data_IF_428232840480
#
_entry.id   IF_428232840480
#
_cell.length_a   1.000
_cell.length_b   1.000
_cell.length_c   1.000
_cell.angle_alpha   90.00
_cell.angle_beta   90.00
_cell.angle_gamma   90.00
#
_symmetry.space_group_name_H-M   'P 1'
#
loop_
_entity.id
_entity.type
_entity.pdbx_description
1 polymer ?
#
# COMPACT_ATOMS: atom_id res chain seq x y z
N UNK A 1 17.47 30.52 17.35
CA UNK A 1 16.52 30.42 17.64
C UNK A 1 15.35 29.53 16.78
N UNK A 2 14.40 29.28 17.76
CA UNK A 2 13.41 28.65 17.20
C UNK A 2 12.31 29.20 16.75
N UNK A 3 12.54 28.47 15.36
CA UNK A 3 11.23 29.02 14.54
C UNK A 3 10.05 28.43 15.07
N UNK A 4 9.07 29.44 14.99
CA UNK A 4 7.63 28.77 14.93
C UNK A 4 6.99 28.25 14.09
N UNK A 5 6.48 26.85 13.41
CA UNK A 5 5.86 26.56 12.05
C UNK A 5 4.59 27.35 11.83
N UNK A 6 4.58 28.06 10.52
CA UNK A 6 3.46 28.38 10.52
C UNK A 6 2.16 27.67 10.45
N UNK A 7 0.78 28.48 11.24
CA UNK A 7 -0.53 27.80 11.32
C UNK A 7 -0.53 27.37 10.07
N UNK A 8 -0.43 27.04 9.17
CA UNK A 8 -1.05 26.46 8.09
C UNK A 8 0.05 24.96 7.65
N UNK A 9 0.87 24.69 8.29
CA UNK A 9 1.66 23.48 8.38
C UNK A 9 1.50 22.63 9.63
N UNK A 10 0.40 23.12 10.63
CA UNK A 10 -0.45 22.52 11.57
C UNK A 10 -2.03 22.17 11.16
N UNK A 11 -2.30 22.35 10.11
CA UNK A 11 -3.56 21.99 9.45
C UNK A 11 -3.94 19.97 9.34
N UNK A 12 -5.02 19.96 9.60
CA UNK A 12 -5.17 18.54 9.06
C UNK A 12 -5.22 18.38 7.64
N UNK A 13 -4.53 16.93 7.21
CA UNK A 13 -4.43 16.64 6.23
C UNK A 13 -5.63 15.50 5.72
N UNK A 14 -6.03 15.86 5.09
CA UNK A 14 -7.32 15.25 4.32
C UNK A 14 -7.23 14.47 3.67
N UNK A 15 -5.99 14.23 2.62
CA UNK A 15 -5.75 13.04 1.87
C UNK A 15 -4.96 11.56 2.83
N UNK A 16 -5.13 12.12 4.42
CA UNK A 16 -4.79 11.30 4.72
C UNK A 16 -5.82 10.44 5.61
N UNK A 17 -7.20 10.46 5.35
CA UNK A 17 -7.98 9.88 5.49
C UNK A 17 -8.36 8.50 5.57
N UNK A 18 -7.85 8.08 3.96
CA UNK A 18 -7.91 7.23 3.88
C UNK A 18 -7.28 5.77 4.54
N UNK A 19 -6.37 6.38 4.89
CA UNK A 19 -5.50 5.36 5.99
C UNK A 19 -5.96 4.64 6.91
N UNK A 20 -6.66 5.54 7.82
CA UNK A 20 -7.60 5.38 9.04
C UNK A 20 -9.39 5.28 8.75
N UNK A 21 -9.46 5.07 7.49
CA UNK A 21 -11.10 5.12 7.71
C UNK A 21 -11.38 3.77 7.95
N UNK A 22 -13.10 3.51 8.35
CA UNK A 22 -13.92 2.66 8.56
C UNK A 22 -13.55 1.14 7.28
N UNK A 23 -13.09 1.63 5.87
CA UNK A 23 -12.99 0.65 5.17
C UNK A 23 -11.50 0.84 4.25
N UNK A 24 -10.31 0.81 5.38
CA UNK A 24 -8.80 1.36 5.45
C UNK A 24 -8.48 0.24 4.01
N UNK A 25 -9.30 -0.76 4.20
CA UNK A 25 -8.58 -2.15 3.49
C UNK A 25 -8.74 -1.83 1.97
N UNK A 26 -9.92 -1.45 1.89
CA UNK A 26 -10.44 -0.92 0.18
C UNK A 26 -9.91 0.02 -0.26
N UNK A 27 -9.95 1.10 0.53
CA UNK A 27 -9.01 2.33 0.24
C UNK A 27 -7.83 2.52 -0.11
N UNK A 28 -7.00 1.54 0.90
CA UNK A 28 -5.51 1.10 0.48
C UNK A 28 -5.19 0.56 -0.99
N UNK A 29 -5.82 -0.49 -1.09
CA UNK A 29 -5.70 -1.69 -2.13
C UNK A 29 -5.98 -0.56 -3.15
N UNK A 30 -7.17 0.19 -3.42
CA UNK A 30 -7.83 1.30 -4.69
C UNK A 30 -5.99 1.89 -4.77
N UNK A 31 -5.63 3.07 -3.38
CA UNK A 31 -4.49 3.85 -3.61
C UNK A 31 -2.95 3.02 -3.59
N UNK A 32 -2.65 1.83 -3.77
CA UNK A 32 -1.98 0.98 -3.92
C UNK A 32 -1.92 0.45 -5.61
N UNK A 33 -3.03 -0.10 -5.94
CA UNK A 33 -2.87 -0.06 -7.38
C UNK A 33 -2.97 1.02 -8.32
N UNK A 34 -3.45 2.55 -7.72
CA UNK A 34 -3.29 3.79 -8.64
C UNK A 34 -1.69 3.70 -8.33
N UNK A 35 -0.77 3.54 -7.30
CA UNK A 35 0.68 3.73 -7.18
C UNK A 35 1.18 3.15 -7.96
N UNK A 36 1.24 2.22 -7.88
CA UNK A 36 1.81 0.71 -9.32
C UNK A 36 1.63 1.48 -10.69
N UNK A 37 0.51 1.66 -11.13
CA UNK A 37 -0.14 2.62 -12.57
C UNK A 37 0.94 3.11 -12.86
N UNK A 38 0.58 4.27 -11.45
CA UNK A 38 1.52 5.75 -11.61
C UNK A 38 3.11 4.85 -11.73
N UNK A 39 3.58 4.50 -11.82
CA UNK A 39 4.95 3.81 -11.32
C UNK A 39 5.29 3.23 -13.31
N UNK A 40 4.00 2.62 -13.35
CA UNK A 40 4.03 2.02 -15.39
C UNK A 40 3.80 3.42 -16.17
N UNK A 41 3.66 4.78 -15.57
CA UNK A 41 3.15 5.98 -16.81
C UNK A 41 1.87 5.56 -16.95
N UNK A 42 0.91 5.09 -16.12
CA UNK A 42 -0.62 5.04 -16.64
C UNK A 42 -0.62 5.74 -15.58
N UNK A 43 -1.60 6.90 -15.83
CA UNK A 43 -1.78 8.18 -14.83
C UNK A 43 -3.52 8.45 -14.73
N UNK A 44 -4.02 8.05 -15.70
CA UNK A 44 -5.65 7.87 -15.47
C UNK A 44 -6.12 6.56 -15.74
N UNK A 45 -7.16 6.54 -15.15
CA UNK A 45 -7.81 4.79 -15.01
C UNK A 45 -9.33 5.04 -14.82
N UNK A 46 -9.95 4.03 -15.41
CA UNK A 46 -11.38 3.91 -15.67
C UNK A 46 -11.79 2.70 -14.20
N UNK A 47 -13.01 3.13 -13.69
CA UNK A 47 -13.54 2.36 -12.48
C UNK A 47 -13.49 0.82 -12.93
N UNK A 48 -13.99 0.13 -14.12
CA UNK A 48 -13.49 -0.97 -14.38
C UNK A 48 -11.80 -1.58 -14.50
N UNK A 49 -11.33 -0.75 -14.93
CA UNK A 49 -9.34 -1.56 -14.50
C UNK A 49 -9.07 -1.08 -13.55
N UNK A 50 -9.93 -0.28 -12.34
CA UNK A 50 -9.21 -0.12 -10.78
C UNK A 50 -9.62 -1.61 -10.19
N UNK A 51 -11.20 -2.03 -10.86
CA UNK A 51 -12.31 -3.28 -10.11
C UNK A 51 -10.98 -4.28 -10.86
N UNK A 52 -11.21 -5.06 -11.55
CA UNK A 52 -10.77 -5.71 -12.27
C UNK A 52 -9.52 -5.56 -11.63
N UNK A 53 -8.56 -4.82 -11.82
CA UNK A 53 -6.83 -4.95 -11.35
C UNK A 53 -6.76 -5.29 -9.41
N UNK A 54 -8.37 -4.81 -9.11
CA UNK A 54 -7.86 -4.89 -7.53
C UNK A 54 -8.58 -6.77 -6.96
N UNK A 55 -9.50 -7.36 -7.72
CA UNK A 55 -10.38 -8.09 -7.85
C UNK A 55 -9.10 -9.65 -8.48
N UNK A 56 -8.30 -9.16 -8.94
CA UNK A 56 -6.88 -10.08 -9.30
C UNK A 56 -6.28 -10.37 -7.97
N UNK A 57 -6.13 -9.79 -7.29
CA UNK A 57 -5.36 -9.60 -6.10
C UNK A 57 -6.10 -10.90 -5.29
N UNK A 58 -7.25 -10.98 -5.16
CA UNK A 58 -8.16 -11.82 -4.43
C UNK A 58 -8.35 -11.47 -2.69
N UNK A 59 -7.83 -10.47 -2.61
CA UNK A 59 -8.60 -9.71 -1.12
C UNK A 59 -9.86 -9.53 -0.53
N UNK A 60 -11.11 -9.32 -1.61
CA UNK A 60 -12.39 -8.84 -0.87
C UNK A 60 -12.96 -10.33 -1.79
N UNK A 61 -14.19 -10.98 -0.69
CA UNK A 61 -14.90 -11.64 -1.26
C UNK A 61 -16.52 -11.29 -1.95
N UNK A 62 -16.59 -10.09 -1.52
CA UNK A 62 -17.89 -9.85 -1.85
C UNK A 62 -17.63 -8.06 -2.14
N UNK A 63 -16.51 -7.89 -3.25
CA UNK A 63 -16.75 -6.94 -3.59
C UNK A 63 -16.82 -5.98 -4.95
N UNK A 64 -18.29 -5.37 -5.40
CA UNK A 64 -18.40 -4.82 -7.04
C UNK A 64 -18.37 -4.00 -7.35
N UNK A 65 -18.14 -3.54 -8.33
CA UNK A 65 -17.82 -2.21 -9.15
C UNK A 65 -18.55 -1.14 -8.52
N UNK A 66 -19.77 -1.17 -8.44
CA UNK A 66 -20.70 -0.25 -7.68
C UNK A 66 -20.02 0.21 -6.64
N UNK A 67 -19.55 -0.65 -5.64
CA UNK A 67 -18.79 0.13 -4.48
C UNK A 67 -17.37 0.24 -4.76
N UNK A 68 -16.70 -0.18 -5.81
CA UNK A 68 -15.49 1.03 -6.15
C UNK A 68 -15.62 2.24 -7.10
N UNK A 69 -17.31 2.30 -7.52
CA UNK A 69 -17.39 3.25 -8.41
C UNK A 69 -17.49 4.21 -6.72
N UNK A 70 -18.24 3.72 -5.71
CA UNK A 70 -18.61 4.83 -4.21
C UNK A 70 -17.40 4.93 -3.88
N UNK A 71 -16.26 4.22 -3.65
CA UNK A 71 -15.05 4.19 -2.57
C UNK A 71 -14.27 5.37 -3.82
N UNK A 72 -14.13 4.83 -5.03
CA UNK A 72 -13.08 6.31 -6.41
C UNK A 72 -14.11 7.82 -5.85
N UNK A 73 -15.18 8.26 -5.49
CA UNK A 73 -16.30 9.13 -5.59
C UNK A 73 -15.88 9.92 -4.02
N UNK A 74 -15.70 8.90 -3.05
CA UNK A 74 -15.25 9.33 -1.86
C UNK A 74 -13.59 9.75 -1.57
N UNK A 75 -13.07 8.57 -2.35
CA UNK A 75 -11.40 8.94 -2.62
C UNK A 75 -11.05 10.39 -3.45
N UNK A 76 -11.87 11.10 -4.06
CA UNK A 76 -12.17 12.48 -4.70
C UNK A 76 -12.50 13.24 -3.84
N UNK A 77 -13.17 12.85 -2.85
CA UNK A 77 -14.05 14.06 -2.47
C UNK A 77 -13.05 14.11 -0.87
N UNK A 78 -11.98 13.25 -0.50
CA UNK A 78 -10.65 13.87 0.28
C UNK A 78 -9.60 13.65 -0.32
N UNK A 79 -9.43 13.98 -1.81
CA UNK A 79 -8.71 14.83 -2.10
C UNK A 79 -7.17 13.97 -2.36
N UNK A 80 -7.57 12.60 -3.28
CA UNK A 80 -6.73 11.18 -2.85
C UNK A 80 -6.73 11.72 -4.59
N UNK A 81 -8.18 11.52 -4.85
CA UNK A 81 -7.83 11.30 -6.52
C UNK A 81 -8.27 12.86 -7.29
N UNK A 82 -8.34 12.83 -8.73
CA UNK A 82 -8.85 13.87 -9.23
C UNK A 82 -9.56 13.23 -10.20
N UNK A 83 -10.72 13.67 -10.48
CA UNK A 83 -11.55 12.87 -11.52
C UNK A 83 -11.72 14.13 -12.96
N UNK A 84 -11.82 13.29 -14.24
CA UNK A 84 -12.39 13.86 -15.20
C UNK A 84 -13.56 13.35 -15.97
N UNK A 85 -13.87 14.09 -16.87
CA UNK A 85 -15.27 13.21 -17.61
C UNK A 85 -14.40 12.72 -18.55
N UNK A 86 -14.26 11.67 -19.05
CA UNK A 86 -13.43 10.88 -20.37
C UNK A 86 -14.59 11.23 -21.44
N UNK A 87 -14.50 12.28 -22.53
CA UNK A 87 -15.25 13.14 -23.55
C UNK A 87 -15.11 12.33 -24.73
N UNK A 88 -15.61 10.89 -24.70
CA UNK A 88 -15.51 10.18 -25.85
C UNK A 88 -17.18 10.63 -26.83
N UNK A 89 -17.32 10.77 -27.95
CA UNK A 89 -18.29 10.84 -28.68
C UNK A 89 -19.34 9.93 -28.14
N UNK A 90 -20.21 10.38 -27.09
CA UNK A 90 -21.23 8.96 -26.87
C UNK A 90 -22.07 9.15 -27.47
N UNK A 91 -22.48 7.80 -28.32
CA UNK A 91 -23.26 7.93 -29.65
C UNK A 91 -24.36 7.89 -29.17
N UNK A 92 -25.36 7.56 -27.58
CA UNK A 92 -26.57 7.48 -27.78
C UNK A 92 -26.51 8.15 -26.17
N UNK A 93 -27.84 8.17 -25.77
CA UNK A 93 -28.66 9.33 -24.20
C UNK A 93 -28.10 8.11 -22.97
N UNK A 94 -28.22 7.00 -22.96
CA UNK A 94 -27.66 5.77 -22.72
C UNK A 94 -26.47 5.76 -22.04
N UNK A 95 -25.30 5.67 -23.44
CA UNK A 95 -23.75 6.28 -22.85
C UNK A 95 -23.41 7.26 -21.98
N UNK A 96 -24.51 8.31 -22.55
CA UNK A 96 -24.19 10.14 -22.06
C UNK A 96 -24.64 10.00 -20.56
N UNK A 97 -25.48 9.08 -20.10
CA UNK A 97 -26.09 9.06 -19.04
C UNK A 97 -25.12 7.92 -17.74
N UNK A 98 -24.49 7.30 -18.52
CA UNK A 98 -22.97 6.53 -18.13
C UNK A 98 -21.82 7.15 -18.14
N UNK A 99 -21.79 8.21 -17.03
CA UNK A 99 -21.32 9.36 -16.91
C UNK A 99 -19.16 8.27 -17.04
N UNK A 100 -18.62 7.77 -18.23
CA UNK A 100 -17.65 7.47 -18.10
C UNK A 100 -16.06 8.44 -17.38
N UNK A 101 -16.23 8.57 -16.01
CA UNK A 101 -15.24 9.17 -15.47
C UNK A 101 -13.56 8.22 -15.41
N UNK A 102 -13.10 9.24 -15.41
CA UNK A 102 -11.29 8.64 -15.38
C UNK A 102 -10.88 9.43 -14.13
N UNK A 103 -9.93 8.69 -13.32
CA UNK A 103 -9.27 9.15 -11.94
C UNK A 103 -7.48 8.97 -11.99
N UNK A 104 -7.28 9.81 -11.38
CA UNK A 104 -5.72 10.42 -11.27
C UNK A 104 -5.50 10.51 -10.08
N UNK A 105 -4.38 10.29 -9.22
CA UNK A 105 -3.67 10.22 -8.28
C UNK A 105 -3.37 11.45 -8.41
N UNK A 106 -3.56 12.50 -7.14
CA UNK A 106 -3.45 13.66 -6.63
C UNK A 106 -1.76 13.62 -6.04
N UNK A 107 -0.95 14.97 -6.55
CA UNK A 107 0.65 14.73 -5.79
C UNK A 107 0.96 14.40 -4.34
N UNK A 108 -0.32 14.39 -3.80
CA UNK A 108 0.01 14.82 -2.01
C UNK A 108 -0.28 12.93 -1.88
N UNK A 109 -1.39 12.16 -2.49
CA UNK A 109 -1.55 10.79 -2.82
C UNK A 109 0.00 9.88 -2.72
N UNK A 110 0.21 10.45 -4.02
CA UNK A 110 1.61 10.02 -4.58
C UNK A 110 2.81 9.78 -3.67
N UNK A 111 2.57 11.21 -2.59
CA UNK A 111 3.82 11.50 -1.57
C UNK A 111 3.34 10.73 -0.19
N UNK A 112 2.05 10.35 0.01
CA UNK A 112 1.85 9.64 0.92
C UNK A 112 1.75 7.65 1.02
N UNK A 113 1.66 7.24 -0.63
CA UNK A 113 2.34 5.98 -0.66
C UNK A 113 2.88 5.55 -0.74
N UNK A 114 4.29 6.84 -1.32
CA UNK A 114 5.72 6.53 -0.95
C UNK A 114 6.14 6.39 0.37
N UNK A 115 5.17 6.80 1.04
CA UNK A 115 5.73 7.16 2.88
C UNK A 115 5.52 5.89 3.28
N UNK A 116 3.92 5.33 3.33
CA UNK A 116 3.54 3.97 3.36
C UNK A 116 4.49 2.54 3.22
N UNK A 117 4.82 2.77 1.55
CA UNK A 117 6.16 1.93 1.34
C UNK A 117 7.02 1.50 2.32
N UNK A 118 7.78 3.16 2.43
CA UNK A 118 9.08 3.41 3.03
C UNK A 118 8.41 2.60 4.68
N UNK A 119 7.15 3.05 5.36
CA UNK A 119 6.69 2.02 6.61
C UNK A 119 6.84 0.38 6.39
N UNK A 120 6.84 0.28 5.62
CA UNK A 120 6.27 -1.06 5.16
C UNK A 120 8.02 -2.03 5.85
N UNK A 121 8.95 -1.17 4.93
CA UNK A 121 10.27 -1.34 4.95
C UNK A 121 10.67 -0.84 6.43
N UNK A 122 10.41 -0.15 7.21
CA UNK A 122 10.92 0.12 8.69
C UNK A 122 10.99 -0.86 9.40
N UNK A 123 11.99 -1.75 9.83
CA UNK A 123 12.33 -2.79 10.96
C UNK A 123 11.69 -1.99 12.12
N UNK A 124 11.16 -2.24 12.82
CA UNK A 124 10.38 -1.89 14.26
C UNK A 124 11.39 -1.91 15.19
N UNK A 125 11.78 -0.92 15.78
CA UNK A 125 12.21 -0.83 17.09
C UNK A 125 11.32 -0.67 18.19
N UNK A 126 11.48 -1.80 18.74
CA UNK A 126 10.93 -2.63 19.44
C UNK A 126 10.64 -4.28 19.51
N UNK A 127 11.48 -5.10 20.11
CA UNK A 127 11.13 -6.28 20.29
C UNK A 127 10.26 -7.37 19.80
N UNK A 128 9.53 -7.38 18.84
CA UNK A 128 9.26 -8.10 17.85
C UNK A 128 10.80 -8.71 16.67
N UNK A 129 10.76 -9.91 17.19
CA UNK A 129 11.59 -10.52 16.78
C UNK A 129 10.71 -11.19 15.41
N UNK A 130 11.63 -10.38 14.14
CA UNK A 130 10.96 -10.88 12.86
C UNK A 130 10.91 -12.12 12.40
N UNK A 131 9.99 -12.42 11.60
CA UNK A 131 9.81 -14.27 11.26
C UNK A 131 11.09 -14.78 10.48
N UNK A 132 11.46 -13.84 9.94
CA UNK A 132 13.45 -14.37 8.95
C UNK A 132 14.46 -14.16 10.39
N UNK A 133 14.23 -13.81 11.66
CA UNK A 133 15.00 -14.07 12.74
C UNK A 133 14.67 -15.73 13.23
N UNK A 134 13.80 -15.86 13.08
CA UNK A 134 13.47 -16.67 13.55
C UNK A 134 13.64 -18.30 12.54
N UNK A 135 13.48 -17.75 11.30
CA UNK A 135 14.01 -19.22 10.28
C UNK A 135 15.24 -19.16 10.22
N UNK A 136 16.04 -17.84 10.44
CA UNK A 136 17.24 -17.94 10.70
C UNK A 136 17.93 -18.80 11.61
N UNK A 137 17.26 -18.44 13.54
CA UNK A 137 17.81 -19.16 14.14
C UNK A 137 17.66 -20.55 14.08
N UNK A 138 16.13 -21.09 13.77
CA UNK A 138 15.55 -22.43 13.63
C UNK A 138 16.90 -23.23 12.68
N UNK A 139 17.46 -22.48 11.14
CA UNK A 139 18.35 -23.30 10.07
C UNK A 139 20.13 -23.27 11.49
N UNK A 140 20.49 -22.55 11.83
CA UNK A 140 21.04 -22.15 12.73
C UNK A 140 21.63 -23.46 13.80
N UNK A 141 20.17 -23.45 14.61
CA UNK A 141 19.81 -24.78 15.86
C UNK A 141 19.75 -26.43 15.14
N UNK A 142 19.81 -26.03 13.39
CA UNK A 142 19.47 -27.54 13.00
C UNK A 142 20.89 -27.22 12.57
N UNK A 143 21.94 -27.09 12.16
CA UNK A 143 23.01 -26.82 11.51
C UNK A 143 23.86 -27.10 12.91
N UNK A 144 23.62 -26.85 14.11
CA UNK A 144 24.57 -27.43 15.63
C UNK A 144 24.44 -28.61 15.92
N UNK A 145 22.68 -29.15 15.48
CA UNK A 145 22.17 -30.27 16.45
C UNK A 145 22.49 -31.84 14.92
N UNK A 146 23.11 -30.96 13.72
CA UNK A 146 23.60 -32.09 12.77
C UNK A 146 25.21 -32.18 13.27
N UNK A 147 25.56 -31.00 14.09
CA UNK A 147 27.50 -31.17 13.61
C UNK A 147 27.57 -31.32 15.32
N UNK A 148 26.53 -31.64 16.36
CA UNK A 148 26.69 -32.04 17.82
C UNK A 148 27.20 -33.90 17.99
N UNK A 149 27.44 -34.35 17.01
CA UNK A 149 28.28 -35.47 16.66
C UNK A 149 29.62 -35.65 16.59
N UNK A 150 30.56 -34.28 16.39
CA UNK A 150 31.85 -34.25 15.41
C UNK A 150 32.55 -32.94 16.05
N UNK A 151 32.03 -32.25 17.28
CA UNK A 151 32.70 -31.46 17.96
C UNK A 151 34.04 -31.49 18.62
N UNK A 152 35.26 -30.90 17.81
CA UNK A 152 36.44 -30.96 18.69
C UNK A 152 36.78 -29.60 19.75
N UNK A 153 36.86 -29.82 20.82
CA UNK A 153 36.56 -28.53 22.19
C UNK A 153 36.92 -27.48 21.93
N UNK A 154 37.50 -27.15 20.54
CA UNK A 154 37.56 -25.07 19.84
C UNK A 154 36.12 -24.53 19.27
N UNK A 155 35.91 -25.83 18.41
CA UNK A 155 34.68 -25.12 17.15
C UNK A 155 33.07 -24.76 18.16
N UNK A 156 33.14 -25.24 19.33
CA UNK A 156 31.78 -24.35 19.71
C UNK A 156 31.84 -22.94 20.28
N UNK A 157 33.17 -22.74 20.72
CA UNK A 157 33.76 -21.00 20.71
C UNK A 157 33.26 -20.55 19.78
N UNK A 158 33.80 -21.22 18.61
CA UNK A 158 33.03 -19.96 17.33
C UNK A 158 32.17 -19.91 17.21
N UNK A 159 31.50 -20.92 16.96
CA UNK A 159 29.73 -21.32 16.78
C UNK A 159 29.45 -20.36 17.94
N UNK A 160 29.28 -20.41 18.95
CA UNK A 160 28.85 -19.35 20.11
C UNK A 160 28.84 -17.98 19.84
N UNK A 161 30.04 -17.16 18.87
CA UNK A 161 30.83 -16.22 18.99
C UNK A 161 30.08 -15.68 17.58
N UNK A 162 29.46 -16.40 16.67
CA UNK A 162 28.97 -16.46 15.13
C UNK A 162 26.94 -16.39 15.67
N UNK A 163 26.65 -16.38 16.93
CA UNK A 163 25.33 -16.44 17.14
C UNK A 163 25.00 -15.20 17.82
#
# INVERSE_FOLDING_TARGET
>A
MKSTPALQSLRGVTELKYVNAENVMRYRAIMRFFHQEYQRLRYWLRPEEVFEGIEGWGLFDAYSLEQCQADLEQLVEWKNLASRHDGGRSATVEEYLRKKYQYLMTPYSIEIERLLEALENVRGYGGSLEPTLFDTIAEKLFDIRARTGAFEPGQALELWNEL
#
